data_IF_542281427668
#
_entry.id   IF_542281427668
#
_cell.length_a   1.000
_cell.length_b   1.000
_cell.length_c   1.000
_cell.angle_alpha   90.00
_cell.angle_beta   90.00
_cell.angle_gamma   90.00
#
_symmetry.space_group_name_H-M   'P 1'
#
loop_
_entity.id
_entity.type
_entity.pdbx_description
1 polymer ?
#
# COMPACT_ATOMS: atom_id res chain seq x y z
N UNK A 1 -14.84 18.28 12.53
CA UNK A 1 -13.99 18.62 12.84
C UNK A 1 -13.23 19.52 12.19
N UNK A 2 -13.08 20.89 12.75
CA UNK A 2 -11.99 21.92 11.95
C UNK A 2 -11.08 21.41 11.77
N UNK A 3 -10.05 21.91 10.85
CA UNK A 3 -8.42 21.73 10.60
C UNK A 3 -7.87 22.13 11.08
N UNK A 4 -6.94 21.50 12.02
CA UNK A 4 -6.09 22.08 12.94
C UNK A 4 -5.40 23.14 12.25
N UNK A 5 -4.70 24.38 13.21
CA UNK A 5 -3.74 25.02 12.62
C UNK A 5 -2.31 24.70 12.94
N UNK A 6 -1.45 24.06 11.97
CA UNK A 6 -0.12 23.24 11.87
C UNK A 6 0.78 23.94 11.03
N UNK A 7 2.07 24.39 11.79
CA UNK A 7 3.13 24.78 10.96
C UNK A 7 4.22 23.61 10.98
N UNK A 8 4.65 23.44 9.82
CA UNK A 8 5.92 22.55 9.27
C UNK A 8 6.97 22.77 10.69
N UNK A 9 7.59 21.77 11.21
CA UNK A 9 8.99 21.98 11.83
C UNK A 9 10.29 22.55 11.25
N UNK A 10 10.82 23.88 11.20
CA UNK A 10 12.02 24.67 10.50
C UNK A 10 12.74 23.69 10.05
N UNK A 11 13.56 23.05 11.20
CA UNK A 11 14.77 21.88 11.16
C UNK A 11 14.52 21.00 9.50
N UNK A 12 12.99 20.71 9.93
CA UNK A 12 12.89 19.43 9.04
C UNK A 12 12.65 20.17 7.37
N UNK A 13 11.87 21.12 7.29
CA UNK A 13 11.86 21.89 5.83
C UNK A 13 13.22 22.33 5.40
N UNK A 14 14.25 22.87 6.02
CA UNK A 14 15.88 22.89 5.73
C UNK A 14 16.23 21.65 5.28
N UNK A 15 15.93 20.47 5.55
CA UNK A 15 16.33 19.22 4.57
C UNK A 15 15.57 19.19 3.30
N UNK A 16 14.83 19.32 3.40
CA UNK A 16 13.56 19.04 1.87
C UNK A 16 14.24 19.76 0.36
N UNK A 17 14.72 19.32 -0.30
CA UNK A 17 14.78 19.41 -1.31
C UNK A 17 14.63 20.20 -2.66
N UNK A 18 15.29 20.80 -3.25
CA UNK A 18 14.67 22.14 -4.22
C UNK A 18 13.31 21.77 -4.88
N UNK A 19 13.74 20.07 -5.45
CA UNK A 19 12.70 19.45 -6.63
C UNK A 19 11.40 18.89 -5.43
N UNK A 20 10.28 19.49 -5.66
CA UNK A 20 9.12 19.09 -5.31
C UNK A 20 8.52 17.29 -5.65
N UNK A 21 7.88 16.83 -4.36
CA UNK A 21 7.84 15.38 -4.50
C UNK A 21 6.77 15.24 -5.65
N UNK A 22 5.36 16.11 -5.61
CA UNK A 22 4.74 16.10 -6.52
C UNK A 22 5.64 16.26 -7.57
N UNK A 23 6.16 17.25 -7.92
CA UNK A 23 6.52 17.26 -9.78
C UNK A 23 7.74 15.91 -9.95
N UNK A 24 8.59 14.99 -8.98
CA UNK A 24 8.65 13.70 -9.07
C UNK A 24 7.56 12.91 -9.52
N UNK A 25 6.30 12.58 -8.53
CA UNK A 25 5.44 11.81 -9.08
C UNK A 25 4.73 12.38 -10.12
N UNK A 26 4.76 13.48 -10.70
CA UNK A 26 4.07 13.70 -12.00
C UNK A 26 3.31 14.15 -12.08
N UNK A 27 2.38 14.99 -10.98
CA UNK A 27 1.39 15.64 -10.86
C UNK A 27 1.55 17.07 -11.96
N UNK A 28 0.49 16.91 -12.78
CA UNK A 28 0.12 18.09 -13.73
C UNK A 28 0.47 17.30 -15.26
N UNK A 29 1.59 16.53 -15.21
CA UNK A 29 2.04 15.90 -16.89
C UNK A 29 0.36 14.90 -17.15
N UNK A 30 0.38 15.56 -18.29
CA UNK A 30 -0.64 14.91 -19.06
C UNK A 30 -0.38 13.37 -20.09
N UNK A 31 1.18 13.48 -20.29
CA UNK A 31 1.33 12.10 -20.97
C UNK A 31 1.94 11.28 -19.47
N UNK A 32 1.03 9.81 -20.46
CA UNK A 32 1.83 8.92 -19.61
C UNK A 32 3.39 8.61 -19.43
N UNK A 33 4.03 8.14 -18.02
CA UNK A 33 4.96 7.88 -17.53
C UNK A 33 5.06 6.47 -15.98
N UNK A 34 6.09 5.78 -16.05
CA UNK A 34 6.30 4.72 -15.17
C UNK A 34 6.54 6.10 -13.73
N UNK A 35 6.40 5.28 -12.64
CA UNK A 35 6.46 5.97 -11.24
C UNK A 35 7.81 6.50 -11.30
N UNK A 36 8.59 7.18 -9.91
CA UNK A 36 9.77 7.46 -9.95
C UNK A 36 9.32 7.07 -8.20
N UNK A 37 10.79 6.94 -7.22
CA UNK A 37 10.76 7.01 -6.25
C UNK A 37 10.79 8.53 -5.63
N UNK A 38 9.68 8.93 -4.97
CA UNK A 38 9.61 10.07 -4.32
C UNK A 38 10.52 9.65 -2.69
N UNK A 39 9.58 9.24 -2.09
CA UNK A 39 10.02 8.77 -0.35
C UNK A 39 10.50 6.95 -0.43
N UNK A 40 11.08 6.85 0.77
CA UNK A 40 11.34 5.39 0.79
C UNK A 40 12.11 4.12 0.41
N UNK A 41 12.80 5.31 0.53
CA UNK A 41 14.43 4.97 -0.69
C UNK A 41 14.94 3.59 0.29
N UNK A 42 15.18 2.52 -0.28
CA UNK A 42 16.08 1.16 0.86
C UNK A 42 17.61 2.20 1.17
N UNK A 43 18.36 2.56 0.25
CA UNK A 43 18.95 4.12 0.57
C UNK A 43 18.89 4.81 -0.15
N UNK A 44 18.53 6.13 1.44
CA UNK A 44 18.51 7.26 1.39
C UNK A 44 19.11 8.57 0.28
N UNK A 45 20.26 8.33 -0.05
CA UNK A 45 21.45 8.50 -0.98
C UNK A 45 20.47 8.40 -2.49
N UNK A 46 19.71 7.81 -2.58
CA UNK A 46 19.38 6.95 -4.03
C UNK A 46 18.01 8.61 -4.32
N UNK A 47 17.47 9.29 -3.77
CA UNK A 47 16.41 10.07 -3.72
C UNK A 47 16.29 11.30 -3.16
N UNK A 48 16.31 12.83 -4.02
CA UNK A 48 16.06 13.82 -3.52
C UNK A 48 15.68 13.90 -1.97
N UNK A 49 14.60 13.25 -1.39
CA UNK A 49 14.07 13.52 -0.28
C UNK A 49 14.94 12.47 0.86
N UNK A 50 15.75 12.16 0.42
CA UNK A 50 16.76 11.63 1.36
C UNK A 50 17.16 11.95 2.93
N UNK A 51 17.09 13.18 3.04
CA UNK A 51 17.82 13.61 3.97
C UNK A 51 16.10 13.62 5.15
N UNK A 52 15.17 14.11 4.41
CA UNK A 52 13.96 13.93 5.29
C UNK A 52 13.52 13.02 5.49
N UNK A 53 13.97 12.05 4.42
CA UNK A 53 13.84 10.49 5.56
C UNK A 53 14.86 10.25 6.38
N UNK A 54 15.81 10.93 6.61
CA UNK A 54 16.76 10.55 7.47
C UNK A 54 15.93 11.11 8.99
N UNK A 55 15.68 11.99 8.13
CA UNK A 55 15.00 13.21 9.40
C UNK A 55 13.78 12.30 10.21
N UNK A 56 12.98 11.80 9.22
CA UNK A 56 11.90 10.70 9.65
C UNK A 56 12.26 9.93 11.06
N UNK A 57 13.58 9.37 10.36
CA UNK A 57 14.02 8.27 11.56
C UNK A 57 14.41 8.70 12.48
N UNK A 58 15.27 9.75 12.73
CA UNK A 58 15.46 10.49 13.96
C UNK A 58 14.18 11.17 14.78
N UNK A 59 13.61 11.72 14.14
CA UNK A 59 12.61 12.26 15.01
C UNK A 59 11.46 10.99 15.64
N UNK A 60 11.71 9.90 14.82
CA UNK A 60 10.46 9.14 15.29
C UNK A 60 11.66 8.10 16.15
N UNK A 61 12.60 8.42 16.99
CA UNK A 61 13.10 7.21 17.49
C UNK A 61 12.47 7.00 18.88
N UNK A 62 12.00 5.70 18.78
CA UNK A 62 11.08 5.06 20.00
C UNK A 62 11.56 3.76 20.07
N UNK A 63 11.71 2.92 21.84
CA UNK A 63 11.72 1.96 21.38
C UNK A 63 11.33 0.66 20.90
N UNK A 64 9.60 1.20 21.01
CA UNK A 64 8.71 0.15 20.56
C UNK A 64 8.49 0.40 18.96
N UNK A 65 9.02 1.29 18.65
CA UNK A 65 9.18 1.40 16.97
C UNK A 65 10.42 0.63 16.17
N UNK A 66 11.86 0.92 17.01
CA UNK A 66 13.00 0.28 16.96
C UNK A 66 13.04 -1.27 17.53
N UNK A 67 11.86 -2.09 17.90
CA UNK A 67 12.18 -2.84 18.58
C UNK A 67 11.26 -3.97 16.89
N UNK A 68 10.21 -3.26 16.81
CA UNK A 68 9.72 -3.77 15.61
C UNK A 68 10.31 -3.82 13.97
N UNK A 69 11.33 -2.67 14.10
CA UNK A 69 12.14 -2.22 13.14
C UNK A 69 13.22 -3.47 12.75
N UNK A 70 13.59 -3.60 13.93
CA UNK A 70 14.89 -4.77 14.05
C UNK A 70 14.38 -6.10 14.05
N UNK A 71 12.97 -6.64 14.55
CA UNK A 71 12.29 -7.89 14.55
C UNK A 71 12.40 -7.93 12.91
N UNK A 72 11.94 -7.06 11.99
CA UNK A 72 11.33 -6.97 10.55
C UNK A 72 13.09 -7.22 9.70
N UNK A 73 13.39 -6.17 9.97
CA UNK A 73 14.85 -6.16 9.35
C UNK A 73 16.26 -7.81 10.28
N UNK A 74 15.74 -8.55 10.55
CA UNK A 74 15.84 -9.86 11.37
C UNK A 74 15.66 -10.87 10.37
N UNK A 75 14.11 -10.86 10.48
CA UNK A 75 13.30 -11.26 9.50
C UNK A 75 13.85 -11.35 7.75
N UNK A 76 14.12 -10.01 7.27
CA UNK A 76 13.87 -10.00 5.80
C UNK A 76 15.45 -10.62 5.65
N UNK A 77 16.58 -10.39 6.38
CA UNK A 77 17.37 -11.08 6.01
C UNK A 77 17.94 -12.78 5.40
N UNK A 78 17.18 -13.10 6.50
CA UNK A 78 16.32 -14.75 5.85
C UNK A 78 16.19 -15.43 4.41
N UNK A 79 16.98 -15.46 3.78
CA UNK A 79 16.52 -15.90 2.50
C UNK A 79 15.56 -16.21 1.72
N UNK A 80 14.95 -16.61 0.89
CA UNK A 80 14.39 -17.52 0.44
C UNK A 80 14.48 -18.87 0.29
N UNK A 81 13.99 -19.62 0.98
CA UNK A 81 14.41 -21.15 0.01
C UNK A 81 14.63 -21.39 -1.16
N UNK A 82 15.81 -22.04 -1.59
CA UNK A 82 15.39 -22.25 -2.89
C UNK A 82 14.15 -23.07 -3.76
N UNK A 83 14.13 -23.16 -5.16
CA UNK A 83 13.16 -23.74 -5.91
C UNK A 83 13.18 -25.47 -5.57
N UNK A 84 12.14 -25.98 -5.29
CA UNK A 84 12.48 -27.56 -5.58
C UNK A 84 12.07 -28.09 -6.86
N UNK A 85 13.22 -28.61 -6.93
CA UNK A 85 13.37 -29.70 -8.46
C UNK A 85 11.88 -30.61 -8.34
N UNK A 86 11.44 -30.34 -9.78
CA UNK A 86 10.06 -31.02 -10.21
C UNK A 86 10.66 -32.49 -9.93
N UNK A 87 9.54 -33.17 -9.03
CA UNK A 87 9.46 -34.74 -8.62
C UNK A 87 9.55 -35.73 -9.71
N UNK A 88 9.88 -35.54 -10.97
CA UNK A 88 9.57 -36.14 -11.97
C UNK A 88 8.00 -36.60 -12.54
N UNK A 89 7.45 -36.17 -11.43
CA UNK A 89 5.96 -36.53 -11.96
C UNK A 89 5.29 -35.14 -12.11
N UNK A 90 4.65 -34.91 -13.36
CA UNK A 90 4.06 -33.88 -13.61
C UNK A 90 3.21 -33.04 -13.10
N UNK A 91 3.23 -31.90 -12.49
CA UNK A 91 2.45 -31.12 -11.82
C UNK A 91 0.87 -31.43 -12.41
N UNK A 92 -0.16 -31.95 -12.29
CA UNK A 92 -1.43 -31.90 -13.36
C UNK A 92 -2.39 -30.96 -12.50
N UNK A 93 -2.29 -30.25 -11.59
CA UNK A 93 -3.68 -29.20 -11.39
C UNK A 93 -3.23 -28.02 -12.27
N UNK A 94 -4.55 -27.64 -12.49
CA UNK A 94 -4.81 -26.47 -13.35
C UNK A 94 -4.07 -25.30 -12.52
N UNK A 95 -4.62 -23.91 -13.30
CA UNK A 95 -4.77 -22.28 -13.12
C UNK A 95 -5.19 -22.16 -11.90
N UNK A 96 -6.82 -22.45 -12.11
CA UNK A 96 -7.75 -22.63 -11.01
C UNK A 96 -7.43 -23.11 -10.02
N UNK A 97 -6.94 -25.03 -9.52
CA UNK A 97 -6.26 -25.41 -8.49
C UNK A 97 -5.45 -24.48 -7.83
N UNK A 98 -4.53 -23.87 -8.90
CA UNK A 98 -3.49 -23.43 -8.14
C UNK A 98 -3.85 -21.87 -7.47
N UNK A 99 -4.77 -21.33 -8.10
CA UNK A 99 -5.45 -19.71 -7.23
C UNK A 99 -5.98 -20.39 -6.61
N UNK A 100 -6.68 -21.21 -5.96
CA UNK A 100 -7.43 -21.18 -4.54
C UNK A 100 -6.35 -21.62 -4.10
N UNK A 101 -5.95 -22.68 -4.07
CA UNK A 101 -4.66 -23.07 -3.24
C UNK A 101 -3.76 -21.97 -2.67
N UNK A 102 -3.53 -20.89 -3.77
CA UNK A 102 -2.45 -20.07 -3.25
C UNK A 102 -3.36 -19.36 -2.43
N UNK A 103 -4.33 -18.57 -2.94
CA UNK A 103 -5.32 -17.80 -1.72
C UNK A 103 -5.99 -18.14 -0.58
N UNK A 104 -6.16 -19.68 -0.45
CA UNK A 104 -6.32 -20.35 0.69
C UNK A 104 -4.90 -20.53 1.81
N UNK A 105 -3.50 -20.82 1.15
CA UNK A 105 -2.52 -20.49 1.83
C UNK A 105 -2.30 -19.10 2.16
N UNK A 106 -1.98 -17.88 1.79
CA UNK A 106 -2.17 -16.68 1.62
C UNK A 106 -3.20 -16.16 3.12
N UNK A 107 -4.61 -16.53 3.24
CA UNK A 107 -5.55 -16.50 4.39
C UNK A 107 -4.85 -17.57 5.44
N UNK A 108 -4.61 -18.77 5.51
CA UNK A 108 -3.69 -19.27 6.68
C UNK A 108 -2.81 -18.99 6.70
N UNK A 109 -1.99 -17.88 5.84
CA UNK A 109 -0.62 -17.22 6.36
C UNK A 109 -0.72 -16.05 7.26
N UNK A 110 -1.98 -15.52 7.34
CA UNK A 110 -2.44 -14.10 7.79
C UNK A 110 -2.63 -12.69 7.19
N UNK A 111 -3.26 -12.97 5.94
CA UNK A 111 -3.88 -12.19 4.92
C UNK A 111 -4.97 -12.00 4.84
N UNK A 112 -5.77 -11.09 5.12
CA UNK A 112 -7.24 -10.92 5.82
C UNK A 112 -8.01 -10.67 4.21
N UNK A 113 -7.63 -10.00 2.97
CA UNK A 113 -8.04 -10.38 1.64
C UNK A 113 -6.86 -10.48 0.79
N UNK A 114 -6.77 -11.42 -0.15
CA UNK A 114 -6.17 -11.88 -1.12
C UNK A 114 -6.80 -11.70 -2.65
N UNK A 115 -6.21 -11.27 -3.79
CA UNK A 115 -6.52 -11.04 -4.74
C UNK A 115 -5.14 -11.43 -6.10
N UNK A 116 -5.54 -11.67 -7.09
CA UNK A 116 -4.45 -12.16 -7.99
C UNK A 116 -4.88 -11.41 -9.16
N UNK A 117 -3.37 -10.44 -9.98
CA UNK A 117 -3.46 -10.10 -11.27
C UNK A 117 -2.37 -10.65 -12.09
N UNK A 118 -2.66 -10.35 -13.29
CA UNK A 118 -1.93 -10.36 -14.20
C UNK A 118 -0.96 -9.06 -13.78
N UNK A 119 0.44 -9.26 -14.41
CA UNK A 119 1.42 -8.14 -13.88
C UNK A 119 1.34 -7.05 -15.32
N UNK A 120 1.24 -5.52 -15.14
CA UNK A 120 1.42 -4.58 -15.99
C UNK A 120 2.72 -3.76 -15.05
N UNK A 121 3.88 -4.41 -16.50
CA UNK A 121 4.80 -3.32 -16.45
C UNK A 121 4.56 -2.41 -16.28
N UNK A 122 3.78 -1.44 -16.26
CA UNK A 122 3.57 -0.06 -15.83
C UNK A 122 3.93 0.49 -14.54
N UNK A 123 3.38 -0.76 -14.05
CA UNK A 123 3.83 -0.39 -12.17
C UNK A 123 4.97 -0.40 -11.63
N UNK A 124 5.96 -0.61 -12.82
CA UNK A 124 7.37 -0.70 -12.26
C UNK A 124 8.00 1.12 -12.20
N UNK A 125 8.79 1.41 -11.23
CA UNK A 125 9.24 2.27 -11.24
C UNK A 125 10.15 2.77 -11.98
N UNK A 126 10.22 4.02 -12.84
CA UNK A 126 10.92 4.07 -13.72
C UNK A 126 12.93 3.52 -13.53
N UNK A 127 13.08 2.77 -15.01
CA UNK A 127 14.55 1.75 -15.08
C UNK A 127 14.55 -0.04 -14.08
N UNK A 128 13.11 0.14 -13.74
CA UNK A 128 12.65 -1.37 -13.26
C UNK A 128 12.49 -2.05 -14.76
N UNK A 129 12.37 -3.23 -13.99
CA UNK A 129 11.55 -4.35 -15.13
C UNK A 129 11.12 -5.47 -14.27
N UNK A 130 9.76 -6.52 -14.54
CA UNK A 130 8.68 -7.07 -13.63
C UNK A 130 8.80 -8.36 -14.57
N UNK A 131 9.96 -9.15 -14.77
CA UNK A 131 9.73 -10.17 -15.87
C UNK A 131 8.67 -11.77 -15.62
N UNK A 132 7.49 -11.30 -14.90
CA UNK A 132 6.39 -12.02 -13.64
C UNK A 132 5.18 -11.77 -14.48
N UNK A 133 4.74 -13.20 -15.19
CA UNK A 133 3.56 -13.01 -15.31
C UNK A 133 2.12 -12.41 -14.37
N UNK A 134 2.06 -13.28 -13.19
CA UNK A 134 1.04 -13.04 -12.36
C UNK A 134 1.92 -12.61 -10.81
N UNK A 135 0.80 -11.18 -10.39
CA UNK A 135 1.02 -10.47 -9.24
C UNK A 135 0.02 -11.40 -8.03
N UNK A 136 0.14 -11.71 -7.17
CA UNK A 136 -0.77 -12.35 -5.95
C UNK A 136 -0.60 -11.09 -4.97
N UNK A 137 -1.50 -9.93 -4.81
CA UNK A 137 -1.68 -8.83 -3.50
C UNK A 137 -2.27 -9.21 -2.80
N UNK A 138 -1.90 -8.79 -1.28
CA UNK A 138 -2.75 -9.06 0.44
C UNK A 138 -2.66 -8.18 0.36
N UNK A 139 -3.64 -8.26 1.28
CA UNK A 139 -4.01 -7.01 2.13
C UNK A 139 -4.08 -7.63 3.63
N UNK A 140 -3.21 -6.53 4.68
CA UNK A 140 -2.97 -6.81 5.70
C UNK A 140 -3.95 -5.76 7.11
N UNK A 141 -5.01 -6.15 7.77
CA UNK A 141 -5.49 -5.81 8.27
C UNK A 141 -4.93 -4.77 9.35
N UNK A 142 -4.79 -3.61 9.30
CA UNK A 142 -4.42 -2.84 10.67
C UNK A 142 -5.89 -2.31 11.84
N UNK A 143 -5.59 -2.72 12.96
CA UNK A 143 -6.87 -2.72 14.41
C UNK A 143 -6.85 -0.95 14.01
N UNK A 144 -8.39 -1.03 13.91
CA UNK A 144 -9.01 0.35 14.28
C UNK A 144 -9.16 0.61 15.33
N UNK A 145 -8.89 0.57 16.04
CA UNK A 145 -9.26 1.90 17.65
C UNK A 145 -7.80 1.90 17.79
N UNK A 146 -7.08 0.90 17.69
CA UNK A 146 -5.33 1.46 17.83
C UNK A 146 -5.52 2.81 16.22
N UNK A 147 -5.60 2.64 15.42
CA UNK A 147 -5.68 3.35 14.25
C UNK A 147 -6.25 4.44 14.65
N UNK A 148 -7.73 4.34 15.03
CA UNK A 148 -8.53 6.13 15.42
C UNK A 148 -7.56 6.81 16.35
N UNK A 149 -6.84 6.23 16.85
CA UNK A 149 -5.63 7.65 17.63
C UNK A 149 -4.67 8.12 16.80
N UNK A 150 -4.41 7.79 15.74
CA UNK A 150 -3.51 8.95 14.40
C UNK A 150 -4.47 10.10 15.04
N UNK A 151 -3.29 11.44 15.28
CA UNK A 151 -1.82 10.63 15.01
C UNK A 151 -0.65 10.79 16.03
N UNK A 152 -1.22 9.91 17.20
CA UNK A 152 -0.36 9.33 18.18
C UNK A 152 0.45 8.03 17.88
N UNK A 153 1.32 8.42 18.62
CA UNK A 153 2.53 7.12 18.37
C UNK A 153 1.74 5.67 18.13
N UNK A 154 0.74 5.21 19.02
CA UNK A 154 0.45 3.92 18.97
C UNK A 154 -0.45 3.62 17.40
N UNK A 155 -0.92 4.39 16.96
CA UNK A 155 -1.09 4.40 15.45
C UNK A 155 0.29 4.16 14.47
N UNK A 156 1.38 4.80 14.75
CA UNK A 156 2.55 4.30 14.27
C UNK A 156 3.40 3.25 14.07
N UNK A 157 3.26 2.73 15.75
CA UNK A 157 3.68 1.32 16.16
C UNK A 157 2.48 0.15 15.23
N UNK A 158 0.98 0.45 15.24
CA UNK A 158 0.33 -0.33 14.64
C UNK A 158 0.57 -0.48 12.98
N UNK A 159 1.05 0.53 12.57
CA UNK A 159 1.52 0.32 11.44
C UNK A 159 2.50 -0.11 10.92
N UNK A 160 3.73 -0.26 11.82
CA UNK A 160 5.19 -0.61 11.66
C UNK A 160 4.87 -2.30 12.00
N UNK A 161 4.08 -2.18 12.64
CA UNK A 161 3.58 -4.20 13.16
C UNK A 161 2.76 -4.56 11.88
N UNK A 162 2.38 -3.97 11.05
CA UNK A 162 1.61 -4.41 10.13
C UNK A 162 2.63 -4.72 8.54
N UNK A 163 3.45 -4.08 8.47
CA UNK A 163 4.72 -4.11 7.67
C UNK A 163 5.38 -4.80 8.11
N UNK A 164 5.39 -5.82 9.40
CA UNK A 164 6.03 -6.82 9.78
C UNK A 164 5.65 -8.09 9.12
N UNK A 165 4.02 -8.25 9.88
CA UNK A 165 3.40 -9.10 9.27
C UNK A 165 3.30 -9.27 8.29
N UNK A 166 2.43 -8.29 6.71
CA UNK A 166 3.01 -8.30 5.48
C UNK A 166 4.18 -8.97 4.97
N UNK A 167 5.66 -8.76 5.34
CA UNK A 167 6.70 -9.02 5.20
C UNK A 167 6.87 -10.59 5.71
N UNK A 168 6.20 -11.16 6.32
CA UNK A 168 6.33 -12.17 7.06
C UNK A 168 5.49 -13.16 6.34
N UNK A 169 4.23 -12.71 5.76
CA UNK A 169 3.21 -13.28 5.35
C UNK A 169 3.58 -13.91 3.72
N UNK A 170 4.21 -12.72 2.85
CA UNK A 170 4.36 -12.42 2.16
C UNK A 170 5.82 -13.74 1.18
N UNK A 171 6.66 -13.45 2.71
CA UNK A 171 8.08 -14.18 2.42
C UNK A 171 7.33 -15.69 2.66
N UNK A 172 6.58 -16.07 3.66
CA UNK A 172 5.97 -17.61 3.96
C UNK A 172 5.43 -18.11 2.62
N UNK A 173 4.57 -17.02 2.00
CA UNK A 173 4.01 -17.53 0.50
C UNK A 173 4.73 -18.03 -0.52
N UNK A 174 5.55 -17.34 -0.77
CA UNK A 174 6.83 -17.03 -1.56
C UNK A 174 7.66 -18.54 -1.56
N UNK A 175 7.82 -18.47 -0.39
CA UNK A 175 8.80 -19.60 0.36
C UNK A 175 7.58 -21.05 0.15
N UNK A 176 6.68 -21.15 0.59
CA UNK A 176 5.91 -22.04 -0.01
C UNK A 176 5.66 -22.73 -1.19
N UNK A 177 5.72 -21.73 -2.21
CA UNK A 177 5.31 -21.63 -3.83
C UNK A 177 6.89 -22.22 -4.05
N UNK A 178 8.06 -21.66 -3.84
CA UNK A 178 8.93 -22.43 -4.22
C UNK A 178 9.20 -23.71 -3.53
N UNK A 179 8.98 -24.51 -2.46
CA UNK A 179 8.98 -25.61 -1.90
C UNK A 179 8.04 -26.37 -2.80
N UNK A 180 6.87 -25.89 -3.57
CA UNK A 180 6.49 -27.13 -4.43
C UNK A 180 6.82 -26.78 -6.09
N UNK A 181 7.88 -26.41 -6.46
CA UNK A 181 8.71 -26.32 -7.43
C UNK A 181 8.37 -24.90 -8.08
N UNK A 182 7.56 -23.89 -7.81
CA UNK A 182 7.51 -22.62 -8.40
C UNK A 182 8.25 -21.66 -8.09
N UNK A 183 9.11 -20.63 -8.87
CA UNK A 183 9.52 -19.84 -8.54
C UNK A 183 8.73 -18.32 -8.52
N UNK A 184 9.08 -17.74 -7.60
CA UNK A 184 8.10 -16.53 -6.68
C UNK A 184 9.59 -15.93 -5.98
N UNK A 185 8.96 -14.51 -5.55
CA UNK A 185 9.68 -13.32 -5.06
C UNK A 185 8.66 -12.85 -4.00
N UNK A 186 8.87 -12.16 -3.56
CA UNK A 186 7.85 -11.46 -2.49
C UNK A 186 8.38 -9.46 -2.19
N UNK A 187 7.27 -8.96 -2.68
CA UNK A 187 6.98 -7.64 -2.56
C UNK A 187 6.40 -7.45 -1.57
N UNK A 188 7.58 -6.26 -0.85
CA UNK A 188 6.82 -5.59 0.94
C UNK A 188 7.21 -4.27 1.32
N UNK A 189 6.07 -3.44 2.06
CA UNK A 189 7.14 -1.82 2.01
C UNK A 189 7.63 -2.25 3.56
N UNK A 190 7.80 -1.09 4.24
CA UNK A 190 7.63 0.19 3.81
C UNK A 190 8.24 0.70 2.59
N UNK A 191 9.39 0.24 2.35
CA UNK A 191 10.95 0.46 1.25
C UNK A 191 9.69 0.52 -0.27
N UNK A 192 10.67 1.56 -1.05
CA UNK A 192 10.08 0.83 -2.40
C UNK A 192 10.81 -0.04 -2.92
N UNK A 193 9.69 -1.01 -3.51
CA UNK A 193 10.71 -2.78 -4.25
C UNK A 193 10.61 -2.44 -5.20
N UNK A 194 10.07 -3.28 -6.33
CA UNK A 194 9.99 -3.14 -7.67
C UNK A 194 9.01 -2.59 -8.61
N UNK A 195 7.99 -2.28 -6.97
CA UNK A 195 6.26 -1.76 -7.74
C UNK A 195 5.72 -1.33 -7.28
N UNK A 196 4.70 -0.46 -7.97
CA UNK A 196 3.57 0.27 -6.86
C UNK A 196 2.44 -0.56 -6.48
N UNK A 197 2.31 -0.67 -5.22
CA UNK A 197 1.30 -1.75 -5.32
C UNK A 197 -0.57 -1.60 -5.50
N UNK A 198 -0.70 -0.31 -5.15
CA UNK A 198 -1.82 0.17 -5.08
C UNK A 198 -2.82 -0.12 -6.61
N UNK A 199 -1.93 0.32 -7.57
CA UNK A 199 -2.56 -0.07 -9.33
C UNK A 199 -2.80 -1.73 -9.07
N UNK A 200 -1.69 -2.54 -8.76
CA UNK A 200 -1.70 -3.80 -8.82
C UNK A 200 -2.83 -4.60 -7.95
N UNK A 201 -2.82 -3.88 -6.42
CA UNK A 201 -4.05 -4.27 -5.79
C UNK A 201 -5.44 -4.24 -6.44
N UNK A 202 -5.59 -3.03 -6.99
CA UNK A 202 -7.07 -2.67 -7.97
C UNK A 202 -7.11 -2.94 -8.97
N UNK A 203 -5.92 -3.88 -9.90
CA UNK A 203 -6.41 -4.94 -10.68
C UNK A 203 -6.45 -6.44 -10.47
N UNK A 204 -5.99 -6.89 -8.89
CA UNK A 204 -6.89 -8.09 -8.49
C UNK A 204 -8.10 -7.95 -8.17
N UNK A 205 -9.12 -6.87 -7.42
CA UNK A 205 -9.79 -6.61 -7.42
C UNK A 205 -9.95 -6.33 -5.94
N UNK A 206 -8.89 -5.76 -5.04
CA UNK A 206 -8.81 -5.95 -3.62
C UNK A 206 -9.79 -4.17 -3.22
N UNK A 207 -10.22 -3.40 -4.14
CA UNK A 207 -11.21 -1.95 -4.31
C UNK A 207 -10.52 -1.36 -4.60
N UNK A 208 -11.36 0.06 -4.68
CA UNK A 208 -10.92 1.41 -5.49
C UNK A 208 -10.35 2.48 -4.84
N UNK A 209 -9.65 2.93 -5.37
CA UNK A 209 -8.16 4.01 -4.95
C UNK A 209 -9.41 5.27 -3.94
N UNK A 210 -9.48 5.29 -2.88
CA UNK A 210 -10.02 6.42 -2.57
C UNK A 210 -9.20 8.08 -2.70
N UNK A 211 -10.41 8.76 -1.82
CA UNK A 211 -9.67 10.53 -2.08
C UNK A 211 -8.14 10.80 -1.26
N UNK A 212 -8.33 10.11 -0.04
CA UNK A 212 -6.94 9.88 0.33
C UNK A 212 -5.98 9.53 0.16
N UNK A 213 -5.99 8.74 -1.32
CA UNK A 213 -4.80 8.36 -1.85
C UNK A 213 -4.37 7.07 -1.38
N UNK A 214 -5.20 6.08 -0.84
CA UNK A 214 -4.98 5.20 -0.60
C UNK A 214 -5.93 3.87 -0.92
N UNK A 215 -6.14 2.36 -1.09
CA UNK A 215 -7.20 1.87 -1.40
C UNK A 215 -8.37 2.16 -0.08
N UNK A 216 -10.08 1.82 -0.56
CA UNK A 216 -10.82 1.34 0.14
C UNK A 216 -11.37 0.23 -0.49
N UNK A 217 -11.30 -1.36 0.26
CA UNK A 217 -11.66 -2.12 0.64
C UNK A 217 -12.83 -2.58 0.46
N UNK A 218 -13.95 -2.93 0.21
CA UNK A 218 -14.94 -3.96 0.14
C UNK A 218 -15.23 -3.86 1.62
N UNK A 219 -14.63 -4.85 2.62
CA UNK A 219 -14.30 -5.48 3.78
C UNK A 219 -13.99 -4.77 5.11
N UNK A 220 -12.49 -4.40 4.48
CA UNK A 220 -11.47 -3.74 5.38
C UNK A 220 -11.39 -2.44 5.35
N UNK A 221 -12.44 -1.78 4.66
CA UNK A 221 -12.32 0.14 4.98
C UNK A 221 -10.73 0.26 3.99
N UNK A 222 -10.33 1.46 4.44
CA UNK A 222 -8.56 1.29 4.02
C UNK A 222 -8.01 1.33 5.35
N UNK A 223 -7.90 0.26 6.52
CA UNK A 223 -7.42 -0.01 7.40
C UNK A 223 -6.63 -1.11 6.91
N UNK A 224 -5.34 -0.88 6.03
CA UNK A 224 -4.89 -2.09 5.90
C UNK A 224 -3.76 -2.15 4.93
N UNK A 225 -2.04 -2.64 5.70
CA UNK A 225 -1.33 -2.40 4.50
C UNK A 225 -1.60 -3.63 2.84
N UNK A 226 -0.60 -3.48 2.25
CA UNK A 226 -0.32 -3.70 0.79
C UNK A 226 1.00 -4.79 0.91
N UNK A 227 0.93 -5.97 0.47
CA UNK A 227 2.21 -7.07 -0.03
C UNK A 227 1.56 -7.75 -0.94
N UNK A 228 2.66 -8.06 -1.64
CA UNK A 228 2.37 -9.26 -2.76
C UNK A 228 3.56 -10.58 -2.98
N UNK A 229 3.42 -11.10 -3.43
CA UNK A 229 4.00 -12.20 -4.43
C UNK A 229 4.25 -12.21 -5.55
N UNK A 230 4.98 -12.50 -6.20
CA UNK A 230 5.30 -12.29 -7.80
C UNK A 230 5.59 -13.52 -8.33
N UNK A 231 5.17 -14.51 -9.23
CA UNK A 231 5.40 -15.55 -9.57
C UNK A 231 5.42 -16.11 -10.87
N UNK A 232 5.94 -16.95 -11.86
CA UNK A 232 5.64 -17.55 -12.92
C UNK A 232 4.64 -18.59 -13.37
N UNK A 233 4.26 -18.76 -12.10
CA UNK A 233 3.11 -19.94 -12.20
C UNK A 233 1.28 -19.47 -13.00
N UNK A 234 1.27 -20.42 -13.72
CA UNK A 234 -0.43 -19.84 -14.48
C UNK A 234 -0.96 -19.70 -13.68
N UNK A 235 -1.68 -18.45 -13.53
CA UNK A 235 -3.25 -18.29 -12.05
C UNK A 235 -4.21 -17.84 -13.33
N UNK A 236 -5.20 -17.83 -12.40
CA UNK A 236 -6.37 -16.92 -13.42
C UNK A 236 -6.59 -15.73 -12.44
N UNK A 237 -6.61 -14.72 -12.92
CA UNK A 237 -6.72 -13.43 -12.42
C UNK A 237 -8.10 -12.98 -12.08
N UNK A 238 -8.16 -12.17 -11.32
CA UNK A 238 -9.28 -11.50 -10.67
C UNK A 238 -9.76 -10.28 -11.61
N UNK A 239 -10.72 -9.96 -11.34
CA UNK A 239 -11.32 -8.18 -12.06
C UNK A 239 -11.24 -7.10 -10.99
N UNK A 240 -11.15 -5.85 -11.29
CA UNK A 240 -11.23 -4.89 -10.19
C UNK A 240 -12.40 -4.68 -9.69
N UNK A 241 -12.86 -4.56 -8.58
CA UNK A 241 -13.92 -4.40 -7.70
C UNK A 241 -13.84 -3.33 -7.88
N UNK A 242 -15.03 -2.55 -8.14
CA UNK A 242 -16.54 -1.62 -8.44
C UNK A 242 -17.51 -1.08 -7.54
N UNK A 243 -17.05 -1.08 -6.69
CA UNK A 243 -18.59 -0.58 -5.29
C UNK A 243 -19.07 0.82 -5.61
N UNK A 244 -18.49 1.51 -5.80
CA UNK A 244 -18.93 3.05 -6.19
C UNK A 244 -17.88 4.13 -4.86
N UNK A 245 -17.55 3.64 -4.14
CA UNK A 245 -16.03 4.38 -3.65
C UNK A 245 -15.80 5.61 -4.37
N UNK A 246 -15.35 5.41 -5.67
CA UNK A 246 -15.23 6.45 -6.19
C UNK A 246 -15.68 7.29 -6.18
N UNK A 247 -17.27 7.40 -6.37
CA UNK A 247 -18.15 8.13 -6.79
C UNK A 247 -18.59 8.71 -5.32
N UNK A 248 -18.52 7.86 -4.43
CA UNK A 248 -18.89 8.54 -3.13
C UNK A 248 -17.97 9.46 -2.41
N UNK A 249 -16.43 8.89 -2.95
CA UNK A 249 -15.63 9.91 -3.07
C UNK A 249 -15.93 11.49 -3.48
N UNK A 250 -16.28 11.22 -4.81
CA UNK A 250 -16.86 12.50 -5.09
C UNK A 250 -17.54 14.15 -4.23
N UNK A 251 -18.49 13.03 -3.19
CA UNK A 251 -19.26 14.29 -3.13
C UNK A 251 -19.11 14.28 -1.42
N UNK A 252 -17.79 13.08 -0.74
CA UNK A 252 -17.11 13.00 0.96
C UNK A 252 -16.41 14.26 0.92
N UNK A 253 -16.15 14.61 2.09
CA UNK A 253 -15.50 15.86 2.43
C UNK A 253 -14.82 15.28 3.83
N UNK A 254 -15.10 14.29 4.36
CA UNK A 254 -14.31 14.13 5.48
C UNK A 254 -12.52 13.91 5.67
N UNK A 255 -11.95 12.63 4.90
CA UNK A 255 -10.72 13.55 5.03
C UNK A 255 -10.02 13.95 5.11
N UNK A 256 -10.75 15.16 3.75
CA UNK A 256 -10.59 16.79 3.29
C UNK A 256 -10.73 17.79 4.53
N UNK A 257 -11.60 17.73 5.50
CA UNK A 257 -11.55 18.52 6.64
C UNK A 257 -11.02 18.08 7.51
N UNK A 258 -10.45 16.56 8.06
CA UNK A 258 -9.68 16.06 9.08
C UNK A 258 -8.15 16.36 8.82
N UNK A 259 -7.74 16.35 7.51
CA UNK A 259 -6.30 16.35 6.95
C UNK A 259 -5.54 17.77 7.77
N UNK A 260 -5.09 17.64 8.82
CA UNK A 260 -4.14 19.28 9.25
C UNK A 260 -3.41 19.70 8.29
N UNK A 261 -2.12 18.90 7.45
CA UNK A 261 -1.67 19.98 6.60
C UNK A 261 -2.82 20.55 4.80
N UNK A 262 -3.83 20.36 4.99
CA UNK A 262 -4.88 20.35 3.75
C UNK A 262 -4.21 19.95 2.43
N UNK A 263 -3.91 18.83 2.60
CA UNK A 263 -3.01 17.93 1.06
C UNK A 263 -3.96 16.98 0.71
N UNK A 264 -5.07 16.54 1.03
CA UNK A 264 -6.20 16.15 0.39
C UNK A 264 -6.87 17.15 -0.70
N UNK A 265 -7.30 16.45 -1.94
CA UNK A 265 -8.00 18.10 -2.60
C UNK A 265 -9.31 17.53 -3.16
N UNK A 266 -10.09 18.79 -3.04
CA UNK A 266 -11.88 18.20 -3.37
C UNK A 266 -11.07 17.49 -4.85
N UNK A 267 -10.91 17.80 -5.97
CA UNK A 267 -11.03 16.89 -6.83
C UNK A 267 -10.03 16.54 -7.28
N UNK A 268 -10.08 14.99 -8.54
CA UNK A 268 -9.34 14.14 -8.77
C UNK A 268 -8.41 15.10 -9.63
N UNK A 269 -6.96 14.71 -9.64
CA UNK A 269 -5.30 15.17 -10.05
C UNK A 269 -5.04 14.36 -11.30
N UNK A 270 -4.65 15.43 -12.67
CA UNK A 270 -4.08 14.68 -13.33
C UNK A 270 -2.31 13.99 -12.89
N UNK A 271 -2.36 13.13 -13.02
CA UNK A 271 -1.14 12.31 -12.60
C UNK A 271 -0.72 11.44 -13.52
N UNK A 272 0.88 11.89 -14.08
CA UNK A 272 1.22 11.20 -14.88
C UNK A 272 0.10 10.52 -16.44
N UNK A 273 -0.46 11.06 -16.87
CA UNK A 273 -1.23 10.95 -18.22
C UNK A 273 -2.65 10.19 -17.70
N UNK A 274 -2.74 10.26 -15.63
CA UNK A 274 -3.75 9.56 -15.59
C UNK A 274 -4.51 11.05 -14.47
N UNK A 275 -6.24 10.73 -14.59
CA UNK A 275 -6.87 11.38 -13.45
C UNK A 275 -7.56 10.53 -12.41
N UNK A 276 -6.86 10.81 -11.37
CA UNK A 276 -7.24 9.96 -10.25
C UNK A 276 -6.84 10.79 -8.81
N UNK A 277 -7.86 10.00 -7.67
CA UNK A 277 -7.45 10.60 -6.42
C UNK A 277 -5.78 11.31 -6.22
N UNK A 278 -5.51 11.89 -5.87
CA UNK A 278 -4.24 12.54 -5.28
C UNK A 278 -4.10 13.19 -3.51
N UNK A 279 -3.11 12.94 -3.31
CA UNK A 279 -2.50 13.73 -1.91
C UNK A 279 -1.12 13.89 -2.12
N UNK A 280 -1.34 15.49 -1.90
CA UNK A 280 -0.67 16.61 -2.33
C UNK A 280 0.84 16.32 -1.37
N UNK A 281 1.76 15.39 -1.90
CA UNK A 281 3.05 14.79 -1.18
C UNK A 281 4.03 15.96 -0.66
N UNK A 282 3.88 16.99 -1.43
CA UNK A 282 4.70 18.49 -0.25
C UNK A 282 4.06 18.64 0.93
N UNK A 283 2.36 18.56 0.95
CA UNK A 283 2.23 19.04 2.05
C UNK A 283 1.56 17.77 2.81
N UNK A 284 1.39 16.61 2.69
CA UNK A 284 1.64 15.70 3.28
C UNK A 284 2.60 15.46 3.95
N UNK A 285 4.18 15.47 3.57
CA UNK A 285 4.82 14.46 4.00
C UNK A 285 5.35 15.44 5.14
N UNK A 286 5.42 16.55 5.36
CA UNK A 286 6.02 16.83 6.65
C UNK A 286 5.40 16.87 8.37
N UNK A 287 4.05 17.04 7.78
CA UNK A 287 3.11 16.30 8.89
C UNK A 287 3.36 15.04 9.15
N UNK A 288 3.33 13.92 8.32
CA UNK A 288 3.72 13.10 8.16
C UNK A 288 5.13 12.42 8.83
N UNK A 289 5.96 13.15 8.48
CA UNK A 289 7.22 12.96 9.30
C UNK A 289 7.45 13.71 11.01
N UNK A 290 6.44 14.21 11.16
CA UNK A 290 6.24 14.91 12.53
C UNK A 290 5.91 14.35 13.57
N UNK A 291 4.78 13.08 12.98
CA UNK A 291 4.16 12.28 13.77
C UNK A 291 3.87 10.89 13.58
N UNK A 292 5.22 10.23 13.46
CA UNK A 292 5.97 8.57 13.31
C UNK A 292 4.54 8.16 11.82
N UNK A 293 4.07 8.96 10.57
CA UNK A 293 3.20 8.33 9.71
C UNK A 293 1.66 9.00 9.32
N UNK A 294 1.37 9.62 10.69
CA UNK A 294 0.07 10.33 10.53
C UNK A 294 -1.19 9.13 10.23
N UNK A 295 -1.88 9.46 9.18
CA UNK A 295 -2.90 8.11 8.82
C UNK A 295 -4.17 8.71 9.35
N UNK A 296 -4.60 10.19 9.88
CA UNK A 296 -5.54 10.29 10.65
C UNK A 296 -6.85 10.43 9.09
N UNK A 297 -6.27 10.48 8.09
CA UNK A 297 -7.44 10.44 6.64
C UNK A 297 -7.61 8.87 6.72
N UNK A 298 -7.07 8.04 6.98
CA UNK A 298 -7.67 6.48 6.84
C UNK A 298 -8.30 6.13 8.04
N UNK A 299 -8.61 7.05 9.17
CA UNK A 299 -9.01 6.62 10.33
C UNK A 299 -10.71 7.19 10.34
N UNK A 300 -10.92 8.34 10.05
CA UNK A 300 -11.88 9.39 9.31
C UNK A 300 -12.75 8.77 8.47
N UNK A 301 -11.84 8.40 7.61
CA UNK A 301 -12.72 7.54 6.38
C UNK A 301 -13.90 6.43 7.03
N UNK A 302 -14.89 6.69 6.47
CA UNK A 302 -16.32 6.18 6.63
C UNK A 302 -16.38 4.75 6.35
N UNK A 303 -16.07 4.00 5.36
CA UNK A 303 -15.15 3.09 4.84
C UNK A 303 -14.61 2.59 5.98
N UNK A 304 -13.17 2.98 6.85
CA UNK A 304 -13.13 1.66 7.74
C UNK A 304 -13.70 2.10 9.09
N UNK A 305 -14.63 3.19 9.31
CA UNK A 305 -15.47 2.77 10.81
C UNK A 305 -16.34 1.37 10.64
N UNK A 306 -16.11 0.82 11.94
CA UNK A 306 -16.71 -0.02 12.31
C UNK A 306 -18.56 0.09 12.51
N UNK A 307 -18.96 -0.82 12.05
CA UNK A 307 -20.54 -1.15 11.81
C UNK A 307 -21.16 0.28 10.91
N UNK A 308 -19.86 1.16 10.13
CA UNK A 308 -20.64 2.06 9.15
C UNK A 308 -20.13 1.62 7.69
N UNK A 309 -18.97 1.33 7.77
CA UNK A 309 -18.47 0.73 6.15
C UNK A 309 -19.24 -0.13 5.50
N UNK A 310 -19.52 -1.47 6.36
CA UNK A 310 -20.27 -2.16 5.37
C UNK A 310 -21.82 -1.57 5.12
N UNK A 311 -22.25 -0.74 5.93
CA UNK A 311 -23.49 -0.42 6.08
C UNK A 311 -23.83 0.49 4.77
N UNK A 312 -22.41 1.36 4.57
CA UNK A 312 -22.53 2.23 3.87
C UNK A 312 -22.16 1.11 2.56
N UNK A 313 -21.25 0.18 1.90
CA UNK A 313 -21.46 -0.54 1.11
C UNK A 313 -22.56 -0.98 0.69
N UNK A 314 -23.51 -1.35 1.72
CA UNK A 314 -24.96 -1.99 1.48
C UNK A 314 -25.62 -1.41 0.44
N UNK A 315 -25.48 -0.04 1.11
CA UNK A 315 -26.17 1.60 0.53
C UNK A 315 -25.93 1.46 -0.92
N UNK A 316 -24.62 1.71 -1.54
CA UNK A 316 -23.99 2.21 -2.07
C UNK A 316 -24.44 0.55 -3.46
N UNK A 317 -24.47 -0.40 -3.23
CA UNK A 317 -24.87 -1.36 -3.79
C UNK A 317 -26.56 -1.48 -3.89
N UNK A 318 -27.00 -0.92 -3.46
CA UNK A 318 -28.87 -0.73 -3.57
C UNK A 318 -28.99 0.13 -4.72
N UNK A 319 -28.25 1.21 -4.32
CA UNK A 319 -28.35 2.41 -5.88
C UNK A 319 -27.18 2.45 -6.91
N UNK A 320 -26.39 1.51 -6.77
CA UNK A 320 -25.79 0.63 -8.56
C UNK A 320 -27.25 0.77 -9.75
N UNK A 321 -26.74 1.36 -10.34
CA UNK A 321 -27.18 0.86 -11.67
C UNK A 321 -27.52 -0.64 -11.66
N UNK A 322 -28.45 -1.03 -12.38
CA UNK A 322 -28.70 -2.29 -12.82
C UNK A 322 -28.31 -2.71 -13.98
#
# INVERSE_FOLDING_TARGET
MARQDWTPDPEQMALMPEISGNAINGLGEAERRRPRPVYWALDPADIPHGQAQLWFYRQNDHPDLNALRAARKAEEAIPLPPVTAPSGTPDDRTAADWTDRIAAQARALGAEAVGIARVDPDWAYDGGDLPWRFIIVMAIAMDYDTMAQAPELAAGVEVVRQYGRGMTTAKALAGWLRRQGHDAVCEHGPFTGALTLIPAAIAAGLGELGKHGSLINRDLGSMFRLTAVLTNLDLVPDAPDSFGADGFCGACRICENACPPGAILREKQTVRGETRWYVDFDRCLPYFNETAGCAICLSACPFSRPGIGSNLVAKLARRAPR
#
